data_IF_842401501098
#
_entry.id   IF_842401501098
#
_cell.length_a   1.000
_cell.length_b   1.000
_cell.length_c   1.000
_cell.angle_alpha   90.00
_cell.angle_beta   90.00
_cell.angle_gamma   90.00
#
_symmetry.space_group_name_H-M   'P 1'
#
loop_
_entity.id
_entity.type
_entity.pdbx_description
1 polymer ?
#
# COMPACT_ATOMS: atom_id res chain seq x y z
N UNK A 1 9.24 6.28 14.14
CA UNK A 1 9.02 5.70 13.19
C UNK A 1 6.76 5.31 12.97
N UNK A 2 6.60 5.65 12.57
CA UNK A 2 5.16 5.38 12.24
C UNK A 2 4.81 3.72 12.30
N UNK A 3 3.83 3.31 13.30
CA UNK A 3 3.45 1.79 13.40
C UNK A 3 1.83 2.44 12.29
N UNK A 4 2.21 1.38 11.37
CA UNK A 4 1.19 0.69 10.46
C UNK A 4 0.28 -0.13 10.76
N UNK A 5 0.45 -0.76 11.62
CA UNK A 5 -0.48 -2.01 12.37
C UNK A 5 -1.67 -1.61 12.37
N UNK A 6 -2.39 -2.15 11.65
CA UNK A 6 -4.41 -1.46 11.44
C UNK A 6 -4.70 -0.39 11.13
N UNK A 7 -3.73 -0.02 10.52
CA UNK A 7 -3.61 1.79 10.02
C UNK A 7 -4.36 1.04 8.10
N UNK A 8 -5.53 1.65 7.87
CA UNK A 8 -5.95 1.92 6.66
C UNK A 8 -5.20 2.96 6.30
N UNK A 9 -4.74 2.60 4.40
CA UNK A 9 -4.42 3.50 3.65
C UNK A 9 -5.16 3.49 1.99
N UNK A 10 -5.17 5.08 1.71
CA UNK A 10 -5.48 4.90 0.42
C UNK A 10 -4.45 5.86 -0.34
N UNK A 11 -4.10 4.95 -1.81
CA UNK A 11 -3.65 5.57 -3.07
C UNK A 11 -3.82 6.88 -3.78
N UNK A 12 -2.63 7.84 -3.29
CA UNK A 12 -2.92 9.02 -3.92
C UNK A 12 -3.18 9.11 -5.68
N UNK A 13 -4.03 9.86 -5.91
CA UNK A 13 -4.68 9.62 -7.64
C UNK A 13 -4.27 10.79 -7.90
N UNK A 14 -4.33 11.42 -9.29
CA UNK A 14 -4.62 12.95 -9.41
C UNK A 14 -6.44 12.96 -10.12
N UNK A 15 -6.62 11.79 -10.44
CA UNK A 15 -8.17 11.58 -10.64
C UNK A 15 -8.84 10.12 -9.98
N UNK A 16 -9.84 10.91 -9.15
CA UNK A 16 -10.35 9.78 -8.14
C UNK A 16 -11.84 9.52 -8.49
N UNK A 17 -12.02 10.15 -9.74
CA UNK A 17 -13.33 9.18 -10.27
C UNK A 17 -13.87 8.64 -10.60
N UNK A 18 -12.52 7.52 -11.08
CA UNK A 18 -12.60 5.52 -11.03
C UNK A 18 -12.80 5.23 -9.53
N UNK A 19 -12.07 6.08 -8.78
CA UNK A 19 -11.76 5.31 -6.85
C UNK A 19 -10.43 4.94 -7.16
N UNK A 20 -9.96 4.98 -5.68
CA UNK A 20 -8.60 4.61 -5.33
C UNK A 20 -8.54 3.21 -4.96
N UNK A 21 -7.18 2.63 -5.38
CA UNK A 21 -7.17 1.44 -4.33
C UNK A 21 -6.65 2.08 -2.97
N UNK A 22 -7.61 0.87 -1.91
CA UNK A 22 -7.26 1.17 -0.83
C UNK A 22 -6.91 -0.17 0.30
N UNK A 23 -5.99 -0.25 1.29
CA UNK A 23 -5.90 -1.20 1.88
C UNK A 23 -5.71 -1.32 3.67
N UNK A 24 -5.25 -2.19 3.97
CA UNK A 24 -5.15 -2.32 5.68
C UNK A 24 -3.88 -3.26 5.31
N UNK A 25 -3.08 -2.34 6.45
CA UNK A 25 -1.74 -2.52 6.83
C UNK A 25 -1.77 -3.61 8.22
N UNK A 26 -0.87 -4.73 8.13
CA UNK A 26 -0.81 -5.26 9.47
C UNK A 26 0.40 -5.41 10.34
N UNK A 27 0.84 -5.73 11.55
CA UNK A 27 2.14 -5.88 11.82
C UNK A 27 2.40 -6.69 12.84
N UNK A 28 3.37 -7.91 12.90
CA UNK A 28 3.67 -8.90 13.95
C UNK A 28 5.24 -8.54 13.91
N UNK A 29 5.68 -7.89 14.91
CA UNK A 29 7.09 -7.86 15.25
C UNK A 29 7.81 -7.04 13.63
N UNK A 30 8.69 -7.93 12.97
CA UNK A 30 9.22 -7.40 11.89
C UNK A 30 8.75 -7.89 10.43
N UNK A 31 7.32 -8.51 10.85
CA UNK A 31 6.59 -9.09 9.74
C UNK A 31 5.53 -8.24 9.34
N UNK A 32 5.50 -7.70 8.09
CA UNK A 32 4.44 -6.68 8.04
C UNK A 32 3.74 -7.25 6.51
N UNK A 33 2.41 -7.21 6.75
CA UNK A 33 1.92 -7.57 5.55
C UNK A 33 0.57 -6.47 5.14
N UNK A 34 -0.15 -6.57 3.98
CA UNK A 34 -1.24 -6.03 3.59
C UNK A 34 -2.29 -6.58 2.77
N UNK A 35 -3.50 -6.27 2.89
CA UNK A 35 -4.94 -6.62 1.73
C UNK A 35 -5.36 -5.03 0.94
N UNK A 36 -5.20 -5.68 -0.02
CA UNK A 36 -5.64 -4.22 -0.89
C UNK A 36 -6.78 -4.93 -1.93
N UNK A 37 -7.75 -3.56 -1.50
CA UNK A 37 -9.29 -3.89 -2.22
C UNK A 37 -9.63 -2.64 -3.20
N UNK A 38 -10.46 -2.79 -3.78
CA UNK A 38 -10.93 -2.35 -5.26
C UNK A 38 -11.13 -0.90 -5.23
N UNK A 39 -10.43 -0.60 -6.17
CA UNK A 39 -10.44 1.09 -7.33
C UNK A 39 -9.34 1.05 -8.12
N UNK A 40 -10.11 2.06 -9.11
CA UNK A 40 -9.36 2.06 -10.72
C UNK A 40 -9.25 1.16 -11.19
N UNK A 41 -8.15 0.39 -11.31
CA UNK A 41 -8.16 -0.99 -12.40
C UNK A 41 -7.87 -2.14 -11.16
N UNK A 42 -7.86 -1.42 -10.03
CA UNK A 42 -7.20 -2.66 -8.84
C UNK A 42 -8.55 -3.75 -8.35
N UNK A 43 -8.40 -5.05 -8.91
CA UNK A 43 -9.77 -5.54 -8.04
C UNK A 43 -9.55 -6.48 -6.67
N UNK A 44 -8.04 -6.33 -6.38
CA UNK A 44 -7.77 -7.34 -5.09
C UNK A 44 -5.89 -7.59 -5.20
N UNK A 45 -5.23 -7.05 -4.36
CA UNK A 45 -3.80 -7.68 -4.25
C UNK A 45 -3.53 -7.89 -2.45
N UNK A 46 -2.25 -8.22 -2.77
CA UNK A 46 -1.60 -8.55 -1.31
C UNK A 46 -0.33 -7.75 -1.56
N UNK A 47 0.15 -7.48 -0.14
CA UNK A 47 1.89 -7.33 -0.02
C UNK A 47 2.38 -8.16 1.40
N UNK A 48 3.69 -8.69 1.26
CA UNK A 48 4.63 -9.82 2.53
C UNK A 48 5.38 -8.67 2.40
N UNK A 49 6.01 -7.99 3.57
CA UNK A 49 7.60 -8.09 3.84
C UNK A 49 8.18 -8.11 5.26
N UNK A 50 8.97 -7.10 5.32
CA UNK A 50 9.84 -6.78 6.49
C UNK A 50 9.85 -5.52 6.83
N UNK A 51 10.10 -5.34 8.32
CA UNK A 51 10.26 -3.97 8.64
C UNK A 51 11.71 -4.23 9.53
N UNK A 52 12.31 -2.67 8.66
CA UNK A 52 14.01 -2.62 8.68
C UNK A 52 14.12 -1.76 10.11
N UNK A 53 15.50 -2.09 10.18
CA UNK A 53 15.93 -0.81 11.53
C UNK A 53 16.11 0.57 11.29
N UNK A 54 15.77 0.96 9.91
CA UNK A 54 16.08 2.38 9.71
C UNK A 54 13.94 2.57 9.55
N UNK A 55 13.50 1.69 9.77
CA UNK A 55 11.77 1.91 9.76
C UNK A 55 11.33 2.20 8.36
N UNK A 56 12.12 1.76 7.02
CA UNK A 56 11.57 1.21 5.81
C UNK A 56 10.92 -0.04 5.80
N UNK A 57 9.81 -0.61 5.16
CA UNK A 57 9.84 -1.89 4.94
C UNK A 57 10.06 -2.79 3.57
N UNK A 58 10.65 -3.64 3.31
CA UNK A 58 11.03 -4.65 2.15
C UNK A 58 9.92 -5.25 1.98
N UNK A 59 9.31 -5.15 0.66
CA UNK A 59 8.12 -6.08 0.55
C UNK A 59 8.10 -6.71 -0.98
N UNK A 60 7.69 -7.77 -0.84
CA UNK A 60 7.00 -7.83 -2.90
C UNK A 60 5.59 -8.19 -1.77
N UNK A 61 4.74 -7.92 -3.71
CA UNK A 61 3.26 -7.55 -3.46
C UNK A 61 2.86 -8.96 -5.32
N UNK A 62 1.87 -8.83 -5.19
CA UNK A 62 1.04 -9.29 -6.24
C UNK A 62 -0.61 -8.73 -6.22
N UNK A 63 -0.94 -7.98 -7.23
CA UNK A 63 -2.00 -7.71 -7.39
C UNK A 63 -2.79 -7.84 -9.00
N UNK A 64 -4.17 -8.66 -8.88
CA UNK A 64 -4.77 -8.60 -9.90
C UNK A 64 -5.53 -7.39 -10.12
N UNK A 65 -5.73 -7.22 -11.39
CA UNK A 65 -6.39 -6.02 -11.77
C UNK A 65 -8.17 -6.28 -12.47
N UNK A 66 -8.76 -5.85 -12.51
CA UNK A 66 -10.00 -5.95 -13.03
C UNK A 66 -9.97 -6.83 -14.64
N UNK A 67 -9.32 -6.18 -15.26
CA UNK A 67 -8.93 -7.08 -16.51
C UNK A 67 -8.27 -8.34 -16.44
N UNK A 68 -8.21 -8.92 -15.53
CA UNK A 68 -7.71 -10.07 -15.05
C UNK A 68 -6.15 -10.53 -15.10
N UNK A 69 -5.38 -9.39 -14.86
CA UNK A 69 -3.58 -9.32 -15.04
C UNK A 69 -3.22 -9.50 -14.17
N UNK A 70 -2.11 -10.32 -13.55
CA UNK A 70 -1.64 -10.05 -12.28
C UNK A 70 -0.34 -9.44 -12.68
N UNK A 71 -0.16 -8.28 -11.90
CA UNK A 71 1.38 -7.12 -11.91
C UNK A 71 1.49 -7.63 -10.12
N UNK A 72 3.09 -8.43 -10.52
CA UNK A 72 4.09 -8.37 -9.36
C UNK A 72 5.44 -7.60 -8.86
N UNK A 73 5.83 -7.63 -8.04
CA UNK A 73 6.88 -7.05 -7.73
C UNK A 73 7.18 -6.90 -6.60
N UNK A 74 8.64 -5.55 -6.19
CA UNK A 74 8.89 -5.46 -4.78
C UNK A 74 9.09 -4.34 -4.32
N UNK A 75 8.77 -3.62 -3.40
CA UNK A 75 9.00 -2.27 -2.79
C UNK A 75 9.71 -1.77 -1.80
N UNK A 76 10.30 -0.85 -1.78
CA UNK A 76 10.68 -0.27 -0.10
C UNK A 76 9.66 0.92 -0.14
N UNK A 77 9.01 0.81 1.23
CA UNK A 77 7.90 1.46 1.37
C UNK A 77 8.41 2.51 2.63
N UNK A 78 8.31 3.44 2.88
CA UNK A 78 9.38 4.77 3.68
C UNK A 78 7.73 5.33 4.27
N UNK A 79 7.28 5.03 5.35
CA UNK A 79 6.43 6.30 6.12
C UNK A 79 6.85 6.92 7.52
N UNK A 80 6.26 7.68 7.03
CA UNK A 80 6.59 9.43 7.43
C UNK A 80 4.91 9.67 7.88
N UNK A 81 5.36 10.96 9.30
CA UNK A 81 3.98 11.93 9.63
C UNK A 81 3.80 13.16 9.05
N UNK A 82 2.83 13.12 8.64
CA UNK A 82 2.47 14.70 7.42
C UNK A 82 2.20 15.60 9.06
N UNK A 83 2.34 17.07 8.32
CA UNK A 83 2.41 18.55 9.20
C UNK A 83 0.73 18.04 9.84
N UNK A 84 -0.12 16.86 9.99
CA UNK A 84 -1.57 17.03 10.78
C UNK A 84 -1.18 15.50 11.51
N UNK A 85 -0.32 14.85 11.40
CA UNK A 85 0.29 13.48 12.50
C UNK A 85 -0.22 12.13 11.51
N UNK A 86 -0.82 12.16 10.50
CA UNK A 86 -1.38 11.68 9.94
C UNK A 86 0.10 11.17 9.25
N UNK A 87 0.02 9.19 8.78
CA UNK A 87 0.70 8.72 8.05
C UNK A 87 0.60 8.72 6.91
N UNK A 88 2.04 8.81 5.87
CA UNK A 88 1.69 9.33 4.78
C UNK A 88 2.88 7.90 4.38
N UNK A 89 3.06 6.86 3.14
CA UNK A 89 4.01 6.53 2.95
C UNK A 89 4.43 6.65 1.27
N UNK A 90 5.90 6.27 0.94
CA UNK A 90 6.12 6.74 -0.09
C UNK A 90 6.74 5.68 -0.42
N UNK A 91 5.96 4.72 -1.25
CA UNK A 91 6.50 3.18 -1.69
C UNK A 91 7.20 3.84 -3.13
N UNK A 92 8.46 3.24 -2.88
CA UNK A 92 9.62 2.87 -4.58
C UNK A 92 9.18 1.66 -4.44
N UNK A 93 8.32 1.51 -5.78
CA UNK A 93 8.50 0.13 -6.36
C UNK A 93 9.50 -0.29 -7.33
N UNK A 94 9.33 -1.59 -7.82
CA UNK A 94 10.06 -1.84 -9.38
C UNK A 94 9.45 -3.50 -9.17
N UNK A 95 8.47 -3.44 -11.10
CA UNK A 95 7.64 -4.48 -11.31
C UNK A 95 8.58 -5.64 -12.06
N UNK A 96 8.15 -6.75 -11.93
CA UNK A 96 8.86 -8.12 -12.40
C UNK A 96 9.17 -7.69 -13.64
N UNK A 97 8.60 -6.91 -14.54
CA UNK A 97 8.26 -6.35 -16.27
C UNK A 97 9.55 -5.23 -16.21
N UNK A 98 9.97 -4.81 -15.25
CA UNK A 98 11.56 -4.17 -15.07
C UNK A 98 11.13 -2.62 -14.58
N UNK A 99 9.65 -2.44 -14.92
CA UNK A 99 9.28 -0.91 -14.40
C UNK A 99 9.57 -0.54 -13.46
N UNK A 100 9.31 0.43 -12.80
CA UNK A 100 9.50 1.11 -11.70
C UNK A 100 9.39 2.37 -11.35
N UNK A 101 8.60 3.09 -10.52
CA UNK A 101 8.70 4.49 -9.95
C UNK A 101 8.00 4.54 -8.21
N UNK A 102 7.49 5.96 -8.02
CA UNK A 102 7.29 6.00 -6.71
C UNK A 102 5.56 6.60 -7.15
N UNK A 103 5.00 5.61 -5.91
CA UNK A 103 3.81 5.87 -5.17
C UNK A 103 3.52 6.55 -3.93
N UNK A 104 1.94 7.36 -3.76
CA UNK A 104 2.17 7.20 -2.45
C UNK A 104 0.51 6.93 -1.75
N UNK A 105 0.75 6.69 -0.59
CA UNK A 105 -0.08 6.01 0.39
C UNK A 105 -0.85 7.32 1.50
N UNK A 106 -2.14 7.43 1.75
CA UNK A 106 -2.34 8.53 2.58
C UNK A 106 -3.32 7.59 3.76
N UNK A 107 -3.02 7.69 5.04
CA UNK A 107 -3.67 7.24 6.06
C UNK A 107 -5.08 7.82 5.70
N UNK A 108 -6.14 6.69 5.92
CA UNK A 108 -7.34 7.45 6.18
C UNK A 108 -8.04 6.28 6.76
N UNK A 109 -9.39 6.99 7.76
CA UNK A 109 -10.62 6.05 8.89
C UNK A 109 -10.78 5.08 8.07
N UNK A 110 -10.99 4.13 8.88
CA UNK A 110 -11.26 2.56 8.35
C UNK A 110 -12.70 2.81 7.81
N UNK A 111 -12.85 2.05 6.75
CA UNK A 111 -14.04 2.23 5.36
C UNK A 111 -14.91 1.24 6.44
N UNK A 112 -16.10 2.34 6.11
CA UNK A 112 -17.40 1.50 6.30
C UNK A 112 -18.05 0.10 5.16
N UNK A 113 -17.62 -0.88 6.11
CA UNK A 113 -18.38 -2.30 5.18
C UNK A 113 -19.76 -1.90 5.08
N UNK A 114 -20.26 -1.98 4.45
CA UNK A 114 -21.85 -2.15 3.47
C UNK A 114 -21.76 -3.91 4.16
N UNK A 115 -22.42 -4.92 5.19
CA UNK A 115 -22.20 -6.00 5.09
C UNK A 115 -23.34 -6.75 4.21
#
# INVERSE_FOLDING_TARGET
MPDVDGVWFRLVVDDPAGGAPYGQYHRDHDLVWAEFYAGGTLRFGRLVGQLQDDGSIRAAYSLLTVAGEVVSGECVSIPEFDARGNIRIADHFRRSDGSSGVTYIEQIPAPVREA
#
